data_IF_231067712947
#
_entry.id   IF_231067712947
#
_cell.length_a   1.000
_cell.length_b   1.000
_cell.length_c   1.000
_cell.angle_alpha   90.00
_cell.angle_beta   90.00
_cell.angle_gamma   90.00
#
_symmetry.space_group_name_H-M   'P 1'
#
loop_
_entity.id
_entity.type
_entity.pdbx_description
1 polymer ?
#
# COMPACT_ATOMS: atom_id res chain seq x y z
N UNK A 1 -56.58 9.96 57.44
CA UNK A 1 -56.17 9.39 56.60
C UNK A 1 -56.19 10.86 55.51
N UNK A 2 -54.79 11.21 55.32
CA UNK A 2 -53.68 10.97 54.41
C UNK A 2 -53.98 11.41 52.91
N UNK A 3 -53.75 12.61 52.56
CA UNK A 3 -52.39 13.47 51.88
C UNK A 3 -52.54 12.85 50.82
N UNK A 4 -52.68 13.83 49.72
CA UNK A 4 -51.27 13.91 48.90
C UNK A 4 -51.49 15.46 47.87
N UNK A 5 -50.43 16.37 48.48
CA UNK A 5 -50.40 17.82 47.65
C UNK A 5 -48.96 16.76 46.46
N UNK A 6 -49.20 17.49 44.80
CA UNK A 6 -47.80 16.78 44.29
C UNK A 6 -47.53 17.99 43.81
N UNK A 7 -46.45 18.28 44.09
CA UNK A 7 -45.47 19.46 43.82
C UNK A 7 -44.90 19.30 42.14
N UNK A 8 -45.10 19.85 41.08
CA UNK A 8 -44.51 20.18 39.69
C UNK A 8 -42.79 19.89 39.74
N UNK A 9 -42.13 19.25 39.11
CA UNK A 9 -40.81 18.98 39.25
C UNK A 9 -40.47 19.33 37.42
N UNK A 10 -39.78 20.69 37.53
CA UNK A 10 -39.50 20.94 35.64
C UNK A 10 -38.20 20.27 35.87
N UNK A 11 -38.23 19.11 34.49
CA UNK A 11 -36.79 18.69 34.35
C UNK A 11 -36.69 19.31 32.96
N UNK A 12 -35.78 20.36 32.86
CA UNK A 12 -34.96 21.02 31.64
C UNK A 12 -33.68 19.82 31.37
N UNK A 13 -33.75 19.03 30.13
CA UNK A 13 -32.81 18.48 29.24
C UNK A 13 -32.33 19.28 28.59
N UNK A 14 -30.69 19.70 29.01
CA UNK A 14 -29.87 20.45 28.10
C UNK A 14 -29.10 19.37 27.78
N UNK A 15 -28.81 19.50 26.34
CA UNK A 15 -27.56 18.18 26.05
C UNK A 15 -25.97 18.78 26.19
N UNK A 16 -25.22 18.08 26.22
CA UNK A 16 -23.85 18.35 26.29
C UNK A 16 -23.14 16.64 25.51
N UNK A 17 -22.87 16.64 24.69
CA UNK A 17 -21.64 15.96 24.05
C UNK A 17 -20.97 14.96 25.09
N UNK A 18 -21.10 13.48 24.02
CA UNK A 18 -20.11 12.41 24.34
C UNK A 18 -18.47 12.91 24.35
N UNK A 19 -17.94 12.73 25.88
CA UNK A 19 -16.57 12.42 25.40
C UNK A 19 -15.62 11.44 25.04
N UNK A 20 -15.29 12.36 23.87
CA UNK A 20 -14.29 11.50 23.26
C UNK A 20 -12.92 10.78 23.57
N UNK A 21 -12.35 9.90 23.09
CA UNK A 21 -11.13 9.36 23.32
C UNK A 21 -10.55 10.57 23.05
N UNK A 22 -9.49 10.92 24.20
CA UNK A 22 -8.19 11.80 23.90
C UNK A 22 -7.31 11.24 23.72
N UNK A 23 -6.81 11.00 22.15
CA UNK A 23 -5.64 10.40 22.47
C UNK A 23 -4.60 11.28 22.84
N UNK A 24 -3.71 10.93 23.71
CA UNK A 24 -2.56 11.17 24.21
C UNK A 24 -1.45 11.34 23.15
N UNK A 25 -1.32 12.08 21.94
CA UNK A 25 -0.41 12.48 21.32
C UNK A 25 0.84 12.76 22.39
N UNK A 26 1.64 11.35 22.65
CA UNK A 26 3.06 11.23 23.23
C UNK A 26 4.11 11.97 22.38
N UNK A 27 3.81 13.23 21.88
CA UNK A 27 5.25 13.91 21.33
C UNK A 27 6.72 13.40 22.33
N UNK A 28 7.10 11.93 22.17
CA UNK A 28 8.44 12.30 22.50
C UNK A 28 9.23 12.54 21.61
N UNK A 29 10.16 13.77 21.41
CA UNK A 29 11.43 13.97 21.25
C UNK A 29 11.99 13.24 21.74
N UNK A 30 12.77 12.79 21.28
CA UNK A 30 13.61 11.18 22.17
C UNK A 30 15.14 11.72 20.73
N UNK A 31 16.27 11.93 21.06
CA UNK A 31 17.67 12.64 20.25
C UNK A 31 18.56 12.99 21.49
N UNK A 32 19.06 11.66 22.30
CA UNK A 32 19.87 12.19 23.30
C UNK A 32 20.07 10.55 24.42
N UNK A 33 20.58 9.52 23.26
CA UNK A 33 21.82 9.21 24.02
C UNK A 33 21.69 8.34 25.30
N UNK A 34 20.51 7.77 25.82
CA UNK A 34 19.91 6.91 26.93
C UNK A 34 19.82 5.82 26.04
N UNK A 35 19.90 4.56 27.21
CA UNK A 35 19.15 2.93 26.44
C UNK A 35 18.23 3.21 26.41
N UNK A 36 17.42 2.94 25.11
CA UNK A 36 16.23 2.76 25.23
C UNK A 36 15.50 1.66 25.78
N UNK A 37 14.38 1.97 26.52
CA UNK A 37 13.55 0.91 27.53
C UNK A 37 12.69 -0.16 26.90
N UNK A 38 12.20 0.27 25.88
CA UNK A 38 11.20 -0.08 24.84
C UNK A 38 11.86 0.47 23.40
N UNK A 39 12.31 -1.38 23.05
CA UNK A 39 12.48 -1.62 21.38
C UNK A 39 11.72 -2.01 20.95
N UNK A 40 11.25 -1.58 19.65
CA UNK A 40 10.40 -1.67 18.68
C UNK A 40 11.12 -3.42 18.02
N UNK A 41 9.97 -4.41 18.26
CA UNK A 41 10.94 -5.44 17.12
C UNK A 41 9.68 -6.44 16.33
N UNK A 42 8.74 -5.78 16.23
CA UNK A 42 7.82 -6.17 15.30
C UNK A 42 7.65 -4.71 14.07
N UNK A 43 8.32 -5.51 12.86
CA UNK A 43 8.66 -4.44 11.85
C UNK A 43 7.80 -5.56 10.71
N UNK A 44 7.46 -5.05 9.78
CA UNK A 44 7.11 -5.47 8.52
C UNK A 44 8.55 -5.21 7.63
N UNK A 45 8.83 -5.97 6.53
CA UNK A 45 9.87 -6.19 6.20
C UNK A 45 10.29 -5.14 5.09
N UNK A 46 10.76 -3.86 5.03
CA UNK A 46 11.31 -2.37 4.17
C UNK A 46 12.40 -2.00 4.77
N UNK A 47 12.78 -1.43 3.31
CA UNK A 47 14.05 -0.90 3.19
C UNK A 47 13.74 0.65 3.04
N UNK A 48 14.58 1.59 3.10
CA UNK A 48 14.78 3.30 2.41
C UNK A 48 16.03 3.29 1.82
N UNK A 49 16.31 3.31 0.72
CA UNK A 49 16.94 3.74 -0.56
C UNK A 49 16.89 4.85 -0.59
N UNK A 50 18.13 5.76 -0.95
CA UNK A 50 17.93 6.76 -1.84
C UNK A 50 16.86 7.90 -2.25
N UNK A 51 16.52 7.88 -0.80
CA UNK A 51 14.28 8.37 -0.22
C UNK A 51 13.40 7.70 -0.80
N UNK A 52 13.55 6.41 -1.34
CA UNK A 52 12.25 5.64 -2.04
C UNK A 52 12.47 4.34 -1.23
N UNK A 53 10.94 4.89 -0.44
CA UNK A 53 10.84 3.15 0.43
C UNK A 53 9.93 1.80 -0.06
N UNK A 54 11.14 0.72 0.15
CA UNK A 54 10.64 -0.85 -0.67
C UNK A 54 9.94 -1.66 0.70
N UNK A 55 9.05 -2.25 0.41
CA UNK A 55 8.56 -3.82 1.05
C UNK A 55 9.06 -5.05 0.23
N UNK A 56 8.78 -6.03 0.83
CA UNK A 56 8.59 -7.46 1.02
C UNK A 56 7.85 -7.63 0.13
N UNK A 57 8.04 -8.21 -1.00
CA UNK A 57 7.11 -9.17 -2.16
C UNK A 57 6.82 -10.28 -1.34
N UNK A 58 5.26 -10.69 -0.88
CA UNK A 58 5.27 -12.03 -0.41
C UNK A 58 4.45 -12.52 -1.46
N UNK A 59 3.77 -11.80 -1.73
CA UNK A 59 2.51 -12.93 -3.04
C UNK A 59 2.69 -13.14 -4.99
N UNK A 60 4.21 -12.98 -5.05
CA UNK A 60 4.34 -13.43 -6.60
C UNK A 60 5.22 -14.57 -6.87
N UNK A 61 5.39 -14.86 -7.77
CA UNK A 61 6.57 -15.55 -8.76
C UNK A 61 7.81 -15.34 -8.94
N UNK A 62 8.92 -14.83 -7.88
CA UNK A 62 9.64 -13.98 -8.40
C UNK A 62 11.35 -14.91 -8.91
N UNK A 63 10.56 -16.33 -8.81
CA UNK A 63 11.85 -17.40 -9.60
C UNK A 63 12.67 -17.33 -10.73
N UNK A 64 11.60 -16.14 -11.91
CA UNK A 64 12.54 -15.85 -13.02
C UNK A 64 13.27 -14.84 -12.93
N UNK A 65 13.29 -13.97 -12.05
CA UNK A 65 13.67 -12.04 -12.01
C UNK A 65 15.10 -12.87 -11.48
N UNK A 66 16.16 -12.24 -11.93
CA UNK A 66 17.52 -12.70 -11.65
C UNK A 66 17.94 -11.50 -10.79
N UNK A 67 18.65 -11.87 -10.28
CA UNK A 67 19.70 -10.38 -9.49
C UNK A 67 20.60 -9.75 -10.73
N UNK A 68 20.84 -8.62 -10.69
CA UNK A 68 22.16 -8.03 -11.47
C UNK A 68 23.07 -7.59 -10.64
N UNK A 69 23.70 -6.31 -11.03
CA UNK A 69 24.90 -5.54 -10.06
C UNK A 69 24.41 -5.89 -8.90
N UNK A 70 25.43 -5.44 -7.45
CA UNK A 70 25.20 -4.73 -6.19
C UNK A 70 25.61 -3.38 -6.28
N UNK A 71 24.05 -3.20 -5.74
CA UNK A 71 24.47 -1.59 -6.10
C UNK A 71 24.41 -0.99 -4.19
N UNK A 72 24.26 -1.33 -3.86
CA UNK A 72 24.52 -1.02 -1.96
C UNK A 72 24.81 -2.40 -0.69
N UNK A 73 24.39 -1.74 0.47
CA UNK A 73 24.49 -2.93 1.50
C UNK A 73 23.22 -2.01 2.11
N UNK A 74 22.56 -3.24 3.15
CA UNK A 74 21.61 -2.56 4.26
C UNK A 74 23.05 -2.08 5.49
N UNK A 75 22.55 -1.02 5.73
CA UNK A 75 23.83 -0.10 6.59
C UNK A 75 23.39 -0.35 8.17
N UNK A 76 21.42 -0.31 8.44
CA UNK A 76 21.72 -0.81 9.79
C UNK A 76 19.96 -1.26 9.97
N UNK A 77 20.08 -1.94 11.10
CA UNK A 77 18.97 -3.25 11.29
C UNK A 77 18.15 -2.24 12.24
N UNK A 78 16.74 -2.39 11.91
CA UNK A 78 15.96 -1.26 13.12
C UNK A 78 15.25 -2.57 14.16
N UNK A 79 14.83 -3.60 13.77
CA UNK A 79 14.26 -4.40 14.14
C UNK A 79 14.78 -4.53 15.83
N UNK A 80 14.44 -4.50 17.10
CA UNK A 80 15.09 -4.53 18.32
C UNK A 80 16.52 -3.73 18.52
N UNK A 81 16.00 -2.97 18.02
CA UNK A 81 17.54 -1.83 18.03
C UNK A 81 17.17 -0.24 17.82
N UNK A 82 15.84 0.28 17.72
CA UNK A 82 15.04 1.39 17.59
C UNK A 82 13.77 1.54 18.53
N UNK A 83 13.82 3.20 18.86
CA UNK A 83 13.00 3.82 19.86
C UNK A 83 11.60 3.89 19.02
N UNK A 84 10.23 3.72 19.50
CA UNK A 84 8.74 4.62 19.10
C UNK A 84 9.80 5.56 18.57
N UNK A 85 8.74 6.41 17.33
CA UNK A 85 9.36 7.29 17.02
C UNK A 85 10.51 7.75 15.88
N UNK A 86 11.49 6.85 15.89
CA UNK A 86 12.64 6.56 15.01
C UNK A 86 11.71 6.73 14.00
N UNK A 87 12.62 7.69 12.94
CA UNK A 87 12.31 7.70 11.42
C UNK A 87 13.34 7.14 10.49
N UNK A 88 13.00 5.94 9.67
CA UNK A 88 13.56 5.23 8.82
C UNK A 88 14.56 6.37 7.81
N UNK A 89 16.28 6.16 7.72
CA UNK A 89 17.08 6.96 6.93
C UNK A 89 17.63 6.01 5.87
N UNK A 90 18.63 6.22 5.23
CA UNK A 90 18.76 5.89 4.01
C UNK A 90 19.85 4.95 4.32
N UNK A 91 19.98 3.51 3.45
CA UNK A 91 20.23 2.48 4.24
C UNK A 91 19.60 1.78 5.58
N UNK A 92 18.67 1.94 6.11
CA UNK A 92 18.09 1.31 6.93
C UNK A 92 16.83 -0.03 6.55
N UNK A 93 17.22 -0.89 6.89
CA UNK A 93 16.03 -2.10 6.60
C UNK A 93 15.43 -2.12 8.04
N UNK A 94 14.18 -2.39 7.89
CA UNK A 94 13.66 -3.00 9.49
C UNK A 94 14.15 -4.41 9.61
N UNK A 95 14.19 -5.08 9.06
CA UNK A 95 14.30 -7.04 9.22
C UNK A 95 15.65 -7.12 9.01
N UNK A 96 16.17 -6.91 7.35
CA UNK A 96 17.48 -7.15 7.04
C UNK A 96 18.44 -6.73 8.10
N UNK A 97 19.99 -7.54 8.24
CA UNK A 97 20.80 -7.69 9.32
C UNK A 97 21.71 -6.41 8.28
N UNK A 98 22.46 -6.30 8.96
CA UNK A 98 23.46 -5.08 8.04
C UNK A 98 24.65 -5.87 7.58
N UNK A 99 25.17 -5.19 6.74
CA UNK A 99 25.86 -5.93 5.73
C UNK A 99 25.03 -6.32 4.56
N UNK A 100 23.87 -7.07 4.77
CA UNK A 100 23.23 -7.42 3.47
C UNK A 100 23.17 -6.87 2.24
N UNK A 101 23.98 -7.36 1.19
CA UNK A 101 24.01 -6.74 -0.04
C UNK A 101 22.68 -6.39 -0.55
N UNK A 102 22.21 -5.33 -1.48
CA UNK A 102 21.43 -4.73 -2.54
C UNK A 102 21.87 -4.49 -3.37
N UNK A 103 20.45 -5.15 -4.71
CA UNK A 103 20.96 -5.61 -5.64
C UNK A 103 19.90 -5.32 -6.41
N UNK A 104 20.41 -5.13 -7.73
CA UNK A 104 19.56 -4.51 -9.36
C UNK A 104 18.41 -5.80 -9.23
N UNK A 105 17.15 -6.05 -9.66
CA UNK A 105 16.27 -6.97 -10.22
C UNK A 105 16.89 -6.58 -11.84
N UNK A 106 17.11 -7.72 -12.38
CA UNK A 106 17.64 -7.27 -13.80
C UNK A 106 16.23 -7.51 -14.64
N UNK A 107 16.23 -6.29 -16.09
CA UNK A 107 15.19 -5.95 -16.79
C UNK A 107 14.25 -4.94 -16.12
N UNK A 108 14.40 -4.39 -14.89
CA UNK A 108 13.70 -3.54 -14.35
C UNK A 108 15.03 -1.87 -13.51
N UNK A 109 14.22 -1.06 -13.47
CA UNK A 109 14.54 0.01 -12.51
C UNK A 109 14.54 0.17 -11.44
N UNK A 110 15.96 0.12 -10.40
CA UNK A 110 16.21 0.76 -9.48
C UNK A 110 15.04 1.45 -8.18
N UNK A 111 14.35 2.42 -9.32
CA UNK A 111 13.37 3.08 -8.24
C UNK A 111 12.22 2.15 -8.14
N UNK A 112 12.08 1.18 -9.01
CA UNK A 112 11.21 -0.13 -8.77
C UNK A 112 10.87 -0.78 -8.23
N UNK A 113 12.00 -2.13 -8.07
CA UNK A 113 12.13 -3.18 -7.58
C UNK A 113 13.71 -3.46 -7.52
N UNK A 114 14.19 -4.32 -6.40
CA UNK A 114 15.15 -4.61 -6.35
C UNK A 114 15.48 -6.12 -5.34
N UNK A 115 16.60 -6.67 -4.88
CA UNK A 115 16.80 -7.38 -4.34
C UNK A 115 17.49 -6.96 -2.73
N UNK A 116 16.94 -7.70 -1.48
CA UNK A 116 17.64 -6.82 -0.48
C UNK A 116 18.10 -8.54 -0.52
N UNK A 117 19.40 -8.91 -0.12
CA UNK A 117 20.15 -10.55 -0.24
C UNK A 117 19.27 -11.11 -1.24
N UNK A 118 17.82 -12.07 -1.18
CA UNK A 118 17.97 -13.50 -2.08
C UNK A 118 16.56 -13.05 -2.18
N UNK A 119 15.96 -11.99 -0.93
CA UNK A 119 14.38 -11.34 -1.11
C UNK A 119 14.19 -10.12 -2.18
N UNK A 120 12.98 -10.54 -3.08
CA UNK A 120 12.58 -9.21 -3.59
C UNK A 120 12.14 -8.13 -3.05
N UNK A 121 12.13 -6.79 -3.13
CA UNK A 121 11.55 -5.61 -2.83
C UNK A 121 11.20 -5.15 -3.99
N UNK A 122 9.92 -4.36 -3.82
CA UNK A 122 8.85 -3.72 -4.31
C UNK A 122 8.98 -2.18 -3.72
N UNK A 123 9.31 -1.23 -4.75
CA UNK A 123 8.66 0.31 -3.98
C UNK A 123 7.44 0.01 -3.63
N UNK A 124 7.31 0.88 -2.24
CA UNK A 124 5.75 1.45 -1.43
C UNK A 124 5.89 2.97 -1.34
N UNK A 125 6.91 3.59 -1.45
CA UNK A 125 6.90 5.17 -1.41
C UNK A 125 8.16 5.54 -2.32
N UNK A 126 7.93 6.46 -3.54
CA UNK A 126 8.88 7.35 -4.07
C UNK A 126 8.54 8.55 -4.08
N UNK A 127 8.99 9.16 -3.56
CA UNK A 127 8.96 11.10 -3.21
C UNK A 127 8.91 11.44 -4.84
N UNK A 128 9.92 11.20 -5.42
CA UNK A 128 9.84 11.89 -6.93
C UNK A 128 9.25 11.33 -8.32
N UNK A 129 8.63 10.24 -7.59
CA UNK A 129 7.71 9.71 -8.69
C UNK A 129 6.35 10.26 -8.66
N UNK A 130 5.64 11.13 -10.03
CA UNK A 130 4.86 12.03 -10.05
C UNK A 130 3.42 10.98 -10.78
N UNK A 131 3.64 10.41 -11.83
CA UNK A 131 2.46 9.18 -12.38
C UNK A 131 2.94 7.55 -11.81
N UNK A 132 1.98 6.86 -11.95
CA UNK A 132 2.31 5.83 -11.54
C UNK A 132 3.01 4.58 -12.41
N UNK A 133 3.28 5.50 -14.28
CA UNK A 133 4.04 5.04 -14.64
C UNK A 133 6.07 5.51 -14.31
N UNK A 134 6.38 6.03 -13.44
CA UNK A 134 7.58 6.49 -12.86
C UNK A 134 8.24 5.31 -11.72
N UNK A 135 6.48 5.14 -10.94
CA UNK A 135 6.53 4.73 -9.40
C UNK A 135 6.68 3.08 -9.81
N UNK A 136 6.18 2.61 -11.18
CA UNK A 136 6.31 1.23 -11.25
C UNK A 136 6.72 1.09 -12.58
N UNK A 137 7.93 0.14 -13.27
CA UNK A 137 8.26 0.50 -14.14
C UNK A 137 7.89 -0.69 -15.25
N UNK A 138 6.74 -1.36 -15.53
CA UNK A 138 5.59 -1.99 -16.07
C UNK A 138 5.47 -1.73 -17.48
N UNK A 139 5.63 -0.98 -17.91
CA UNK A 139 5.36 0.16 -19.53
C UNK A 139 5.72 -1.12 -20.34
N UNK A 140 4.79 -1.87 -20.92
CA UNK A 140 5.01 -2.84 -21.95
C UNK A 140 5.22 -3.94 -21.34
N UNK A 141 5.57 -4.40 -20.20
CA UNK A 141 5.41 -5.93 -19.17
C UNK A 141 4.47 -6.49 -19.07
N UNK A 142 3.61 -5.47 -18.91
CA UNK A 142 2.30 -6.34 -18.06
C UNK A 142 1.74 -7.40 -19.37
N UNK A 143 2.05 -8.56 -19.12
CA UNK A 143 1.29 -9.88 -20.38
C UNK A 143 -0.37 -9.89 -19.85
N UNK A 144 -1.22 -9.81 -18.70
CA UNK A 144 -2.40 -9.89 -18.94
C UNK A 144 -3.24 -9.37 -17.57
N UNK A 145 -4.39 -9.24 -17.20
CA UNK A 145 -4.97 -8.84 -15.95
C UNK A 145 -5.73 -10.13 -15.69
N UNK A 146 -5.77 -10.75 -14.58
CA UNK A 146 -6.81 -11.02 -14.10
C UNK A 146 -7.69 -10.50 -12.94
N UNK A 147 -8.97 -10.50 -12.65
CA UNK A 147 -9.43 -10.26 -11.29
C UNK A 147 -9.82 -11.41 -10.55
N UNK A 148 -9.87 -11.12 -9.44
CA UNK A 148 -9.60 -11.99 -8.37
C UNK A 148 -10.85 -12.04 -7.37
N UNK A 149 -10.79 -13.37 -6.48
CA UNK A 149 -12.33 -13.07 -5.43
C UNK A 149 -11.91 -12.20 -3.91
N UNK A 150 -12.77 -11.94 -3.58
CA UNK A 150 -12.54 -10.84 -2.29
C UNK A 150 -12.60 -12.03 -1.13
N UNK A 151 -12.96 -13.29 -1.16
CA UNK A 151 -13.33 -14.16 -0.51
C UNK A 151 -11.96 -15.27 -0.05
N UNK A 152 -11.63 -15.74 -1.24
CA UNK A 152 -10.44 -16.84 -1.22
C UNK A 152 -9.08 -16.43 -2.24
N UNK A 153 -9.32 -14.87 -2.75
CA UNK A 153 -8.33 -14.47 -3.81
C UNK A 153 -7.91 -15.60 -5.21
N UNK A 154 -9.33 -16.43 -5.32
CA UNK A 154 -8.95 -17.29 -6.36
C UNK A 154 -8.99 -16.63 -7.80
N UNK A 155 -8.26 -16.78 -8.86
CA UNK A 155 -9.05 -16.16 -9.98
C UNK A 155 -10.44 -16.38 -10.90
N UNK A 156 -11.16 -15.24 -11.22
CA UNK A 156 -12.79 -15.63 -11.29
C UNK A 156 -12.36 -14.98 -12.54
N UNK A 157 -11.49 -14.18 -13.21
CA UNK A 157 -11.75 -13.87 -14.56
C UNK A 157 -10.59 -13.39 -15.34
N UNK A 158 -10.15 -13.20 -16.47
CA UNK A 158 -9.28 -12.61 -17.08
C UNK A 158 -10.11 -10.98 -17.83
N UNK A 159 -9.28 -10.20 -17.93
CA UNK A 159 -9.84 -9.29 -19.07
C UNK A 159 -9.62 -9.42 -20.39
N UNK A 160 -9.65 -8.45 -21.25
CA UNK A 160 -9.44 -9.03 -22.53
C UNK A 160 -8.47 -8.67 -22.61
N UNK A 161 -7.86 -8.81 -23.77
CA UNK A 161 -6.49 -8.33 -24.32
C UNK A 161 -6.79 -6.39 -24.60
N UNK A 162 -7.73 -6.58 -25.17
CA UNK A 162 -7.50 -4.71 -25.57
C UNK A 162 -7.55 -4.11 -24.31
N UNK A 163 -8.65 -4.62 -23.66
CA UNK A 163 -9.12 -4.13 -21.93
C UNK A 163 -7.28 -4.07 -21.19
N UNK A 164 -6.41 -4.79 -20.96
CA UNK A 164 -5.48 -5.15 -20.67
C UNK A 164 -4.62 -4.09 -20.93
N UNK A 165 -4.11 -4.06 -22.59
CA UNK A 165 -3.44 -3.11 -23.03
C UNK A 165 -3.85 -1.42 -22.36
N UNK A 166 -5.31 -0.99 -22.81
CA UNK A 166 -6.13 -0.09 -22.57
C UNK A 166 -6.18 0.60 -21.11
N UNK A 167 -6.25 -0.18 -20.18
CA UNK A 167 -6.53 -0.21 -18.77
C UNK A 167 -4.58 -0.04 -18.29
N UNK A 168 -3.67 -0.69 -19.08
CA UNK A 168 -2.24 -0.47 -18.31
C UNK A 168 -1.67 0.80 -19.11
N UNK A 169 -2.18 1.37 -20.45
CA UNK A 169 -1.89 2.86 -20.72
C UNK A 169 -2.17 3.72 -20.11
N UNK A 170 -3.49 3.61 -19.72
CA UNK A 170 -4.35 4.58 -18.91
C UNK A 170 -3.62 4.68 -17.23
N UNK A 171 -3.47 3.43 -16.89
CA UNK A 171 -3.13 3.74 -15.84
C UNK A 171 -2.04 4.15 -15.47
N UNK A 172 -0.97 3.69 -15.99
CA UNK A 172 0.52 4.46 -16.41
C UNK A 172 0.44 5.91 -16.22
N UNK A 173 -0.72 6.82 -16.80
CA UNK A 173 -0.50 7.91 -16.74
C UNK A 173 -1.14 8.82 -15.71
N UNK A 174 -2.03 7.65 -14.52
CA UNK A 174 -2.48 8.48 -13.74
C UNK A 174 -1.75 9.27 -12.44
N UNK A 175 -1.64 10.08 -12.16
CA UNK A 175 -0.99 11.22 -10.79
C UNK A 175 -1.21 10.44 -9.76
N UNK A 176 0.23 10.30 -9.28
CA UNK A 176 0.55 9.49 -8.09
C UNK A 176 0.01 10.20 -7.00
N UNK A 177 -1.07 9.46 -6.16
CA UNK A 177 -1.67 10.47 -4.75
C UNK A 177 -1.24 9.25 -3.15
N UNK A 178 -1.16 10.26 -2.56
CA UNK A 178 -0.40 9.97 -1.05
C UNK A 178 -2.50 8.86 -0.91
N UNK A 179 -1.74 7.52 -0.63
CA UNK A 179 -2.88 6.67 -0.40
C UNK A 179 -3.74 6.68 1.03
N UNK A 180 -2.81 7.40 2.25
CA UNK A 180 -3.21 8.04 3.44
C UNK A 180 -4.24 8.47 3.63
N UNK A 181 -4.06 9.60 2.74
CA UNK A 181 -4.85 10.72 2.44
C UNK A 181 -6.32 10.40 1.65
N UNK A 182 -6.31 9.24 0.49
CA UNK A 182 -7.58 8.61 -0.08
C UNK A 182 -7.77 7.59 1.23
N UNK A 183 -7.20 6.76 2.10
CA UNK A 183 -7.75 6.28 2.91
C UNK A 183 -8.96 6.99 4.54
N UNK A 184 -7.46 7.82 4.55
CA UNK A 184 -8.05 9.16 5.93
C UNK A 184 -10.01 9.88 5.30
N UNK A 185 -10.12 9.94 3.84
CA UNK A 185 -11.02 11.38 3.40
C UNK A 185 -12.30 9.77 3.36
N UNK A 186 -12.20 8.83 3.70
CA UNK A 186 -12.96 7.54 3.77
C UNK A 186 -13.42 6.92 2.62
N UNK A 187 -12.39 7.64 1.24
CA UNK A 187 -12.55 6.75 -0.37
C UNK A 187 -12.28 5.27 -0.66
N UNK A 188 -12.27 5.02 0.39
CA UNK A 188 -11.83 3.49 0.61
C UNK A 188 -12.54 2.33 1.18
N UNK A 189 -13.97 2.96 1.35
CA UNK A 189 -15.21 2.53 1.78
C UNK A 189 -16.18 1.62 0.88
N UNK A 190 -16.43 0.64 0.95
CA UNK A 190 -17.83 0.14 0.62
C UNK A 190 -17.13 -1.01 -0.93
N UNK A 191 -17.70 -1.20 -2.12
CA UNK A 191 -17.01 -2.19 -2.79
C UNK A 191 -16.07 -2.25 -3.31
N UNK A 192 -14.92 -3.14 -3.31
CA UNK A 192 -13.95 -3.46 -4.07
C UNK A 192 -13.57 -4.39 -4.62
N UNK A 193 -13.04 -4.18 -5.59
CA UNK A 193 -12.63 -5.05 -6.91
C UNK A 193 -10.53 -5.48 -6.61
N UNK A 194 -10.60 -6.49 -6.60
CA UNK A 194 -9.07 -6.94 -6.98
C UNK A 194 -8.55 -7.09 -8.32
N UNK A 195 -7.47 -6.71 -8.44
CA UNK A 195 -7.53 -7.09 -10.10
C UNK A 195 -5.15 -7.48 -9.56
N UNK A 196 -5.07 -8.04 -10.62
CA UNK A 196 -3.66 -8.97 -10.53
C UNK A 196 -3.16 -8.58 -11.78
N UNK A 197 -1.73 -8.08 -12.38
CA UNK A 197 -0.99 -7.31 -13.29
C UNK A 197 0.12 -8.60 -13.41
N UNK A 198 -0.42 -9.76 -14.36
CA UNK A 198 0.30 -10.30 -14.24
C UNK A 198 1.61 -10.15 -15.72
N UNK A 199 3.23 -10.05 -15.29
CA UNK A 199 3.77 -9.54 -15.94
C UNK A 199 4.63 -10.54 -16.84
N UNK A 200 5.36 -10.16 -17.70
CA UNK A 200 6.31 -10.77 -18.84
C UNK A 200 7.30 -11.51 -18.31
N UNK A 201 7.76 -11.47 -16.50
CA UNK A 201 8.72 -12.30 -16.35
C UNK A 201 7.87 -13.14 -14.95
N UNK A 202 6.37 -13.53 -15.43
CA UNK A 202 5.69 -14.14 -14.46
C UNK A 202 5.57 -13.57 -12.73
N UNK A 203 6.22 -12.61 -12.67
CA UNK A 203 5.84 -11.68 -11.21
C UNK A 203 4.23 -10.68 -11.43
N UNK A 204 4.10 -10.65 -10.57
CA UNK A 204 2.57 -10.07 -10.40
C UNK A 204 2.34 -8.75 -9.61
N UNK A 205 1.63 -7.51 -9.64
CA UNK A 205 1.10 -6.54 -9.06
C UNK A 205 0.11 -7.06 -8.83
N UNK A 206 0.01 -6.71 -7.19
CA UNK A 206 -1.92 -7.03 -7.07
C UNK A 206 -2.57 -5.01 -6.62
N UNK A 207 -3.66 -4.65 -7.11
CA UNK A 207 -4.69 -3.41 -7.57
C UNK A 207 -5.85 -4.00 -6.96
N UNK A 208 -5.86 -3.11 -5.92
CA UNK A 208 -7.37 -2.64 -5.63
C UNK A 208 -7.93 -1.74 -6.14
N UNK A 209 -9.34 -1.85 -6.47
CA UNK A 209 -10.35 -0.54 -6.88
C UNK A 209 -11.20 -0.74 -5.83
N UNK A 210 -11.68 0.89 -5.76
CA UNK A 210 -12.80 0.94 -5.44
C UNK A 210 -13.68 1.70 -6.67
N UNK A 211 -15.10 1.66 -7.35
CA UNK A 211 -15.81 2.44 -8.46
C UNK A 211 -16.63 3.34 -7.88
N UNK A 212 -17.01 3.30 -6.69
CA UNK A 212 -17.85 4.45 -6.71
C UNK A 212 -16.93 5.44 -6.56
N UNK A 213 -15.84 5.91 -5.71
CA UNK A 213 -14.71 7.01 -5.56
C UNK A 213 -13.80 7.20 -7.04
N UNK A 214 -13.65 5.94 -7.66
CA UNK A 214 -12.43 5.72 -8.61
C UNK A 214 -10.94 5.99 -8.12
N UNK A 215 -10.89 5.48 -7.06
CA UNK A 215 -9.77 4.83 -6.77
C UNK A 215 -8.65 3.66 -6.48
N UNK A 216 -7.17 3.77 -6.68
CA UNK A 216 -6.79 2.53 -7.01
C UNK A 216 -5.52 2.67 -5.86
N UNK A 217 -5.00 1.09 -5.44
CA UNK A 217 -3.84 1.08 -4.84
C UNK A 217 -2.61 1.40 -6.58
N UNK A 218 -1.66 1.78 -6.35
CA UNK A 218 -0.78 2.26 -4.51
C UNK A 218 -1.10 3.57 -3.98
N UNK A 219 -2.10 4.34 -4.69
CA UNK A 219 -2.45 5.29 -4.29
C UNK A 219 -2.33 6.49 -5.66
N UNK A 220 -3.94 6.43 -6.44
CA UNK A 220 -4.42 7.03 -7.54
C UNK A 220 -6.07 6.94 -7.80
N UNK A 221 -5.87 8.23 -8.35
CA UNK A 221 -7.82 8.27 -9.05
C UNK A 221 -7.44 8.43 -9.93
N UNK A 222 -8.78 7.35 -10.79
CA UNK A 222 -8.75 6.84 -11.70
C UNK A 222 -9.23 7.79 -13.04
N UNK A 223 -9.33 7.86 -14.07
CA UNK A 223 -10.06 8.37 -15.10
C UNK A 223 -11.24 7.86 -15.48
N UNK A 224 -12.18 9.11 -16.14
CA UNK A 224 -13.40 7.93 -16.48
C UNK A 224 -13.76 6.83 -17.75
N UNK A 225 -11.98 6.51 -18.55
CA UNK A 225 -11.63 5.30 -19.13
C UNK A 225 -11.39 3.92 -18.48
N UNK A 226 -10.36 4.52 -17.17
CA UNK A 226 -10.35 3.08 -16.01
C UNK A 226 -11.65 2.53 -16.19
N UNK A 227 -12.72 3.51 -15.26
CA UNK A 227 -13.47 3.18 -14.87
C UNK A 227 -14.72 2.40 -15.70
N UNK A 228 -14.60 3.05 -16.97
CA UNK A 228 -15.66 2.31 -18.27
C UNK A 228 -15.02 0.75 -18.47
N UNK A 229 -13.53 0.69 -18.58
CA UNK A 229 -13.23 -0.34 -18.73
C UNK A 229 -12.96 -1.08 -17.46
N UNK A 230 -13.03 -1.12 -16.43
CA UNK A 230 -13.33 -1.95 -15.07
C UNK A 230 -14.46 -2.45 -15.50
N UNK A 231 -15.19 -1.15 -14.90
CA UNK A 231 -17.13 -2.11 -14.82
C UNK A 231 -17.10 -2.59 -15.78
N UNK A 232 -17.12 -2.30 -17.06
CA UNK A 232 -17.26 -3.39 -18.22
C UNK A 232 -16.79 -4.48 -18.38
N UNK A 233 -15.34 -5.04 -18.00
CA UNK A 233 -15.08 -6.29 -17.50
C UNK A 233 -15.66 -7.15 -16.05
N UNK A 234 -16.12 -6.58 -15.28
CA UNK A 234 -16.57 -6.38 -13.99
C UNK A 234 -18.38 -7.26 -14.45
N UNK A 235 -18.69 -6.91 -14.88
CA UNK A 235 -20.23 -6.93 -15.56
C UNK A 235 -19.64 -8.15 -16.44
N UNK A 236 -19.29 -8.31 -17.37
CA UNK A 236 -19.11 -9.48 -18.60
C UNK A 236 -18.53 -10.85 -17.56
N UNK A 237 -17.88 -10.64 -16.60
CA UNK A 237 -17.63 -11.91 -15.46
C UNK A 237 -18.93 -12.16 -14.48
N UNK A 238 -19.25 -11.57 -14.32
CA UNK A 238 -20.65 -11.56 -13.28
C UNK A 238 -21.60 -11.76 -14.04
N UNK A 239 -21.70 -11.57 -14.83
CA UNK A 239 -23.07 -12.39 -15.64
C UNK A 239 -22.95 -13.84 -16.25
N UNK A 240 -21.87 -13.90 -16.34
CA UNK A 240 -21.79 -15.32 -16.74
C UNK A 240 -21.87 -16.79 -15.81
N UNK A 241 -22.53 -15.76 -14.77
CA UNK A 241 -23.06 -17.01 -13.33
C UNK A 241 -24.42 -17.22 -12.94
#
# INVERSE_FOLDING_TARGET
>A
MKTWIIIGTVITLLGSSGKGFEQVMLQSKVDDGGPCINKIDEYAPALLLNNIKYTKVYNSNNAHISKGKKIGDVKFKMNGMVCPGYLMKNGDATQAEKGTGIYQAKGYSESFRLFVGEDLYEVFKNPRAKTIGELFDIKGKVAYISMRSIEDHSQIGLFSDDATIRFTEEFLKLSVADFRNIYNEGKTEGEKYFFRLHLTDQSSLDISYWPEENVMTPGAYGNEEIKRIVLSQIQKLTSRH
#
